data_IF_607423380106
#
_entry.id   IF_607423380106
#
_cell.length_a   1.000
_cell.length_b   1.000
_cell.length_c   1.000
_cell.angle_alpha   90.00
_cell.angle_beta   90.00
_cell.angle_gamma   90.00
#
_symmetry.space_group_name_H-M   'P 1'
#
loop_
_entity.id
_entity.type
_entity.pdbx_description
1 polymer ?
#
# COMPACT_ATOMS: atom_id res chain seq x y z
N UNK A 1 27.87 0.89 -23.36
CA UNK A 1 27.95 -0.09 -22.60
C UNK A 1 27.74 0.08 -21.26
N UNK A 2 26.96 1.54 -21.03
CA UNK A 2 26.78 1.90 -19.44
C UNK A 2 26.32 1.96 -18.43
N UNK A 3 26.93 1.44 -17.21
CA UNK A 3 26.02 0.79 -16.14
C UNK A 3 25.13 2.07 -15.09
N UNK A 4 23.88 1.95 -15.61
CA UNK A 4 23.14 3.17 -15.25
C UNK A 4 22.35 2.04 -14.16
N UNK A 5 23.23 1.50 -13.09
CA UNK A 5 23.19 0.51 -11.74
C UNK A 5 23.21 1.71 -10.29
N UNK A 6 23.61 2.45 -10.51
CA UNK A 6 23.98 3.78 -9.84
C UNK A 6 22.88 4.60 -9.62
N UNK A 7 22.27 4.13 -8.22
CA UNK A 7 21.32 4.95 -7.48
C UNK A 7 19.77 4.73 -7.85
N UNK A 8 19.16 3.63 -8.29
CA UNK A 8 17.58 3.14 -7.95
C UNK A 8 17.91 2.15 -6.65
N UNK A 9 17.14 3.18 -5.74
CA UNK A 9 16.74 2.35 -4.18
C UNK A 9 16.11 1.44 -4.12
N UNK A 10 16.60 0.23 -4.74
CA UNK A 10 15.43 -0.78 -4.78
C UNK A 10 14.62 -1.14 -3.86
N UNK A 11 14.64 -0.44 -2.67
CA UNK A 11 13.88 -0.94 -1.43
C UNK A 11 12.61 0.21 -2.00
N UNK A 12 13.08 1.72 -2.14
CA UNK A 12 11.86 2.37 -2.82
C UNK A 12 11.01 2.06 -3.83
N UNK A 13 11.69 1.27 -5.14
CA UNK A 13 11.08 0.90 -6.17
C UNK A 13 10.35 -0.50 -5.05
N UNK A 14 10.12 -1.09 -4.62
CA UNK A 14 9.23 -2.49 -4.24
C UNK A 14 8.30 -1.32 -3.21
N UNK A 15 8.44 -0.60 -2.41
CA UNK A 15 7.24 0.09 -1.64
C UNK A 15 6.71 0.77 -3.08
N UNK A 16 7.17 1.61 -3.80
CA UNK A 16 5.95 2.16 -4.96
C UNK A 16 5.18 1.41 -5.73
N UNK A 17 5.59 -0.12 -5.93
CA UNK A 17 5.31 -1.01 -6.85
C UNK A 17 3.95 -1.52 -5.53
N UNK A 18 4.13 -1.94 -4.54
CA UNK A 18 3.07 -2.10 -3.23
C UNK A 18 2.32 -1.24 -3.64
N UNK A 19 2.33 0.11 -3.00
CA UNK A 19 1.59 1.46 -2.99
C UNK A 19 0.84 1.50 -4.40
N UNK A 20 1.22 1.11 -5.51
CA UNK A 20 0.37 0.77 -6.77
C UNK A 20 -0.88 -0.49 -6.54
N UNK A 21 0.02 -1.41 -5.96
CA UNK A 21 -0.71 -2.38 -6.38
C UNK A 21 -2.11 -2.73 -4.85
N UNK A 22 -1.79 -1.92 -3.87
CA UNK A 22 -3.32 -1.07 -3.12
C UNK A 22 -3.68 -0.36 -3.89
N UNK A 23 -3.71 0.67 -4.38
CA UNK A 23 -4.47 1.46 -5.33
C UNK A 23 -5.06 0.87 -6.45
N UNK A 24 -4.61 0.09 -7.25
CA UNK A 24 -5.37 -0.76 -8.41
C UNK A 24 -6.66 -1.43 -7.79
N UNK A 25 -6.12 -2.95 -6.37
CA UNK A 25 -6.73 -3.79 -6.30
C UNK A 25 -8.01 -2.92 -5.11
N UNK A 26 -7.99 -2.15 -4.60
CA UNK A 26 -8.44 -1.54 -3.23
C UNK A 26 -7.99 -2.41 -1.99
N UNK A 27 -9.19 -2.55 -1.15
CA UNK A 27 -8.87 -3.67 -0.13
C UNK A 27 -8.04 -4.92 -0.24
N UNK A 28 -7.00 -5.14 0.51
CA UNK A 28 -5.80 -6.23 0.17
C UNK A 28 -5.09 -6.78 0.74
N UNK A 29 -5.05 -7.80 1.03
CA UNK A 29 -4.29 -8.26 1.81
C UNK A 29 -2.84 -8.82 2.01
N UNK A 30 -1.61 -8.67 2.70
CA UNK A 30 -0.56 -8.81 2.55
C UNK A 30 -0.18 -10.26 1.88
N UNK A 31 -0.97 -11.25 1.82
CA UNK A 31 -0.80 -12.26 0.72
C UNK A 31 -0.81 -11.87 0.00
N UNK A 32 -1.76 -11.65 -0.71
CA UNK A 32 -2.16 -11.02 -2.00
C UNK A 32 -1.55 -10.17 -2.60
N UNK A 33 -0.81 -9.17 -2.08
CA UNK A 33 0.00 -8.19 -2.31
C UNK A 33 1.67 -9.14 -2.54
N UNK A 34 2.27 -9.88 -2.17
CA UNK A 34 3.07 -10.84 -2.13
C UNK A 34 2.64 -11.18 -3.52
N UNK A 35 2.12 -12.17 -3.69
CA UNK A 35 1.50 -12.80 -4.36
C UNK A 35 1.90 -11.69 -6.10
N UNK A 36 0.86 -10.87 -6.08
CA UNK A 36 1.00 -9.83 -7.49
C UNK A 36 2.17 -9.09 -7.52
N UNK A 37 2.80 -9.10 -6.49
CA UNK A 37 4.29 -7.96 -6.87
C UNK A 37 5.36 -8.75 -6.80
N UNK A 38 5.19 -10.18 -6.52
CA UNK A 38 6.29 -11.43 -6.24
C UNK A 38 7.29 -10.73 -5.18
N UNK A 39 6.90 -10.24 -4.48
CA UNK A 39 7.93 -9.97 -3.34
C UNK A 39 7.73 -10.87 -2.99
N UNK A 40 8.88 -11.49 -1.60
CA UNK A 40 8.06 -12.16 -0.22
C UNK A 40 7.85 -11.26 0.72
N UNK A 41 6.04 -12.40 1.74
CA UNK A 41 5.57 -11.98 2.61
C UNK A 41 6.32 -11.13 3.60
N UNK A 42 7.33 -11.40 3.99
CA UNK A 42 8.06 -10.75 5.08
C UNK A 42 8.45 -9.33 4.88
N UNK A 43 9.25 -9.14 3.67
CA UNK A 43 9.55 -7.75 3.07
C UNK A 43 8.27 -6.85 2.45
N UNK A 44 7.32 -7.91 2.85
CA UNK A 44 5.61 -6.94 2.37
C UNK A 44 5.29 -6.16 3.57
N UNK A 45 5.51 -7.27 5.08
CA UNK A 45 5.38 -6.64 5.89
C UNK A 45 6.16 -6.15 6.35
N UNK A 46 7.32 -5.44 6.15
CA UNK A 46 8.64 -4.22 6.43
C UNK A 46 8.08 -3.21 5.93
N UNK A 47 7.96 -3.39 4.81
CA UNK A 47 7.31 -2.17 3.63
C UNK A 47 5.81 -1.87 4.05
N UNK A 48 4.94 -2.27 4.26
CA UNK A 48 3.70 -2.14 5.46
C UNK A 48 3.78 -1.32 6.64
N UNK A 49 4.77 -2.10 7.23
CA UNK A 49 5.09 -1.51 8.23
C UNK A 49 5.52 0.12 8.45
N UNK A 50 6.23 0.46 8.10
CA UNK A 50 6.74 1.48 7.20
C UNK A 50 5.43 2.65 6.97
N UNK A 51 4.89 1.92 5.63
CA UNK A 51 3.78 3.14 4.83
C UNK A 51 2.59 3.41 5.94
N UNK A 52 2.60 2.11 7.19
CA UNK A 52 1.41 2.45 7.85
C UNK A 52 1.78 3.53 9.12
N UNK A 53 3.13 3.49 9.37
CA UNK A 53 4.03 4.46 10.31
C UNK A 53 3.44 5.74 9.76
N UNK A 54 3.71 6.58 8.92
CA UNK A 54 3.86 7.43 7.92
C UNK A 54 2.43 7.76 7.54
N UNK A 55 1.30 6.98 7.49
CA UNK A 55 0.03 6.81 7.30
C UNK A 55 -0.40 6.73 6.12
N UNK A 56 0.61 6.45 5.10
CA UNK A 56 0.37 6.06 3.54
C UNK A 56 -0.53 5.07 3.26
N UNK A 57 -0.55 3.87 3.78
CA UNK A 57 -1.42 2.88 4.08
C UNK A 57 -2.47 2.76 5.24
N UNK A 58 -3.48 2.33 5.20
CA UNK A 58 -4.65 2.11 6.47
C UNK A 58 -4.52 0.90 6.35
N UNK A 59 -4.21 0.18 7.68
CA UNK A 59 -5.39 -1.80 8.23
C UNK A 59 -6.58 -1.50 8.38
N UNK A 60 -7.57 -1.98 7.34
CA UNK A 60 -9.28 -2.14 8.20
C UNK A 60 -9.05 -3.51 8.92
N UNK A 61 -10.12 -3.50 9.56
CA UNK A 61 -10.44 -4.42 10.84
C UNK A 61 -10.55 -6.25 10.05
N UNK A 62 -10.52 -5.98 9.21
CA UNK A 62 -10.35 -7.45 8.61
C UNK A 62 -9.36 -8.26 8.05
N UNK A 63 -8.09 -6.38 8.65
CA UNK A 63 -6.63 -7.16 8.42
C UNK A 63 -6.14 -6.75 6.82
N UNK A 64 -7.18 -6.14 5.71
CA UNK A 64 -6.81 -6.05 4.50
C UNK A 64 -5.87 -4.56 4.26
N UNK A 65 -5.53 -3.65 3.70
CA UNK A 65 -4.68 -2.87 3.50
C UNK A 65 -5.21 -2.17 2.35
N UNK A 66 -5.76 -0.68 2.86
CA UNK A 66 -6.00 0.45 1.87
C UNK A 66 -5.15 1.91 1.95
N UNK A 67 -4.98 2.59 0.21
CA UNK A 67 -4.11 3.95 0.55
C UNK A 67 -4.88 4.55 1.83
N UNK A 68 -3.78 5.32 2.56
CA UNK A 68 -4.22 6.04 3.46
C UNK A 68 -4.95 7.28 2.80
N UNK A 69 -5.27 8.74 3.58
CA UNK A 69 -5.89 10.07 3.06
C UNK A 69 -4.56 10.89 2.79
N UNK A 70 -3.25 10.14 2.99
CA UNK A 70 -1.63 11.02 2.88
C UNK A 70 -2.23 10.98 0.97
N UNK A 71 -2.40 9.85 0.64
CA UNK A 71 -2.44 9.72 -0.67
C UNK A 71 -3.52 10.55 -1.71
N UNK A 72 -4.64 10.42 -0.42
CA UNK A 72 -6.09 11.31 -1.28
C UNK A 72 -5.45 13.07 -1.73
N UNK A 73 -4.90 13.28 -0.97
CA UNK A 73 -3.99 14.98 -1.03
C UNK A 73 -3.10 14.94 -2.03
N UNK A 74 -2.93 13.78 -2.52
CA UNK A 74 -1.87 13.79 -3.79
C UNK A 74 -2.52 13.75 -5.16
N UNK A 75 -3.80 12.84 -5.02
CA UNK A 75 -4.41 12.46 -6.03
C UNK A 75 -5.85 13.08 -6.39
N UNK A 76 -5.50 14.27 -6.76
CA UNK A 76 -7.04 15.39 -7.02
C UNK A 76 -7.52 14.55 -8.58
N UNK A 77 -8.28 13.48 -8.34
CA UNK A 77 -9.24 12.96 -9.43
C UNK A 77 -8.79 11.29 -9.95
N UNK A 78 -9.59 10.65 -9.60
CA UNK A 78 -10.25 9.28 -10.01
C UNK A 78 -10.04 8.26 -9.51
N UNK A 79 -10.53 7.74 -8.14
CA UNK A 79 -10.41 6.13 -7.91
C UNK A 79 -12.15 6.15 -7.45
N UNK A 80 -12.77 6.66 -8.84
CA UNK A 80 -14.35 5.48 -9.05
C UNK A 80 -14.20 4.30 -8.80
N UNK A 81 -13.81 3.38 -7.67
CA UNK A 81 -14.52 1.78 -7.90
C UNK A 81 -15.06 1.63 -6.24
N UNK A 82 -16.32 1.65 -5.87
CA UNK A 82 -16.99 1.36 -4.58
C UNK A 82 -16.60 1.63 -3.39
N UNK A 83 -16.94 2.74 -2.77
CA UNK A 83 -17.35 2.80 -1.82
C UNK A 83 -18.52 1.52 -1.50
N UNK A 84 -18.35 0.14 -1.45
CA UNK A 84 -19.16 -0.66 -0.22
C UNK A 84 -18.19 -0.50 1.12
N UNK A 85 -19.16 0.00 1.83
CA UNK A 85 -19.20 -0.80 3.23
C UNK A 85 -17.60 -1.20 3.91
N UNK A 86 -17.30 -0.20 4.99
CA UNK A 86 -17.53 -0.28 6.00
C UNK A 86 -17.51 0.07 6.91
N UNK A 87 -18.25 0.88 8.04
CA UNK A 87 -18.77 1.01 9.31
C UNK A 87 -16.95 0.72 10.42
N UNK A 88 -16.53 1.57 10.46
CA UNK A 88 -15.71 1.50 11.69
C UNK A 88 -15.75 2.74 12.26
N UNK A 89 -16.65 3.82 12.45
CA UNK A 89 -16.74 4.05 13.98
C UNK A 89 -16.41 3.37 15.22
N UNK A 90 -15.16 4.23 15.85
CA UNK A 90 -14.71 3.59 17.46
C UNK A 90 -14.02 2.42 17.85
N UNK A 91 -13.02 3.01 18.72
CA UNK A 91 -12.45 2.57 19.82
C UNK A 91 -10.59 2.77 19.87
N UNK A 92 -10.16 3.56 20.35
CA UNK A 92 -9.78 4.07 21.71
C UNK A 92 -9.98 3.12 22.70
N UNK A 93 -8.58 2.61 23.09
CA UNK A 93 -7.67 2.75 24.35
C UNK A 93 -6.53 2.34 23.90
#
# INVERSE_FOLDING_TARGET
>A
MTSDNQSMVRSLQRGLRLMNAVGEQGPVHAKQLARYTGVPLATVYHLLRTLLHDKYVVRLGDGSYVLGPALHAVGGGGARSAVAAVDANRCET
#
